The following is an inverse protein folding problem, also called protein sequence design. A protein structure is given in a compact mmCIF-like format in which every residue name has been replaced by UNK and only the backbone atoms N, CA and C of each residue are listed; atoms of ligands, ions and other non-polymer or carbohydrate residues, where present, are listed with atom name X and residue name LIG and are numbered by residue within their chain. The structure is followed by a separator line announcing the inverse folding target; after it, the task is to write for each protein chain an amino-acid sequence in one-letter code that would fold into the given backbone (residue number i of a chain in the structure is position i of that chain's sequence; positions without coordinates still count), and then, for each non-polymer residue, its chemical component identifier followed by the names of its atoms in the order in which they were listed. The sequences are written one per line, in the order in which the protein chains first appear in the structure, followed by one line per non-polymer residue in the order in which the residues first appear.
data_IF_312531805063
#
_entry.id   IF_312531805063
#
_cell.length_a   1.000
_cell.length_b   1.000
_cell.length_c   1.000
_cell.angle_alpha   90.00
_cell.angle_beta   90.00
_cell.angle_gamma   90.00
#
_symmetry.space_group_name_H-M   'P 1'
#
loop_
_entity.id
_entity.type
_entity.pdbx_description
1 polymer ?
#
# COMPACT_ATOMS: atom_id res chain seq x y z
N UNK A 1 29.64 -35.68 7.35
CA UNK A 1 28.46 -35.80 8.02
C UNK A 1 28.27 -34.46 8.54
N UNK A 2 28.98 -33.97 9.19
CA UNK A 2 29.00 -32.47 9.89
C UNK A 2 28.34 -31.66 9.08
N UNK A 3 29.32 -31.78 8.16
CA UNK A 3 29.06 -30.63 6.90
C UNK A 3 27.80 -30.66 6.29
N UNK A 4 27.06 -31.93 5.83
CA UNK A 4 25.76 -31.59 5.70
C UNK A 4 24.69 -31.29 6.46
N UNK A 5 25.15 -31.49 7.72
CA UNK A 5 24.14 -31.08 8.64
C UNK A 5 23.98 -29.29 8.66
N UNK A 6 24.93 -29.23 8.97
CA UNK A 6 25.03 -27.80 8.66
C UNK A 6 24.85 -26.99 7.50
N UNK A 7 25.30 -27.59 5.95
CA UNK A 7 24.75 -27.15 4.85
C UNK A 7 23.14 -27.55 4.90
N UNK A 8 22.44 -28.10 5.36
CA UNK A 8 21.19 -28.34 5.35
C UNK A 8 20.52 -27.51 6.37
N UNK A 9 20.84 -27.15 7.76
CA UNK A 9 20.41 -26.33 8.87
C UNK A 9 20.17 -25.33 8.30
N UNK A 10 21.63 -24.25 7.24
CA UNK A 10 21.45 -23.15 7.00
C UNK A 10 20.42 -22.84 5.57
N UNK A 11 20.49 -24.00 4.93
CA UNK A 11 19.10 -23.85 3.65
C UNK A 11 17.87 -23.79 4.16
N UNK A 12 17.55 -24.91 5.22
CA UNK A 12 16.35 -24.82 6.43
C UNK A 12 16.19 -23.35 6.33
N UNK A 13 17.04 -22.61 7.45
CA UNK A 13 17.14 -21.09 7.38
C UNK A 13 17.05 -20.52 6.09
N UNK A 14 17.71 -20.20 5.51
CA UNK A 14 17.32 -19.23 4.35
C UNK A 14 15.93 -19.41 3.98
N UNK A 15 15.61 -20.99 3.24
CA UNK A 15 14.03 -21.37 3.16
C UNK A 15 13.41 -20.92 3.67
N UNK A 16 13.25 -20.97 5.55
CA UNK A 16 12.20 -19.69 6.24
C UNK A 16 12.50 -18.31 5.85
N UNK A 17 13.28 -17.87 5.91
CA UNK A 17 13.75 -16.43 5.49
C UNK A 17 12.87 -16.05 4.48
N UNK A 18 12.98 -16.84 3.07
CA UNK A 18 12.66 -16.64 1.96
C UNK A 18 11.19 -16.75 2.09
N UNK A 19 10.47 -17.88 2.90
CA UNK A 19 9.10 -17.90 2.94
C UNK A 19 8.46 -16.64 3.60
N UNK A 20 9.39 -15.88 4.73
CA UNK A 20 8.56 -14.82 5.78
C UNK A 20 9.00 -13.92 4.51
N UNK A 21 9.74 -13.23 3.75
CA UNK A 21 9.88 -12.06 2.85
C UNK A 21 8.67 -12.59 2.18
N UNK A 22 8.88 -13.51 0.89
CA UNK A 22 7.55 -13.47 0.59
C UNK A 22 6.21 -13.00 1.10
N UNK A 23 5.87 -13.58 2.47
CA UNK A 23 4.74 -13.44 2.57
C UNK A 23 4.44 -11.97 3.37
N UNK A 24 5.77 -11.16 3.74
CA UNK A 24 5.72 -10.10 3.82
C UNK A 24 5.53 -9.19 2.55
N UNK A 25 5.92 -9.53 1.62
CA UNK A 25 5.66 -8.96 0.35
C UNK A 25 4.30 -8.76 0.18
N UNK A 26 3.61 -9.80 0.27
CA UNK A 26 2.42 -10.34 -0.36
C UNK A 26 1.61 -8.80 0.61
N UNK A 27 2.03 -8.99 2.03
CA UNK A 27 1.01 -7.99 2.61
C UNK A 27 1.74 -6.77 2.13
N UNK A 28 2.55 -6.32 2.08
CA UNK A 28 3.19 -5.20 1.52
C UNK A 28 2.18 -4.63 0.32
N UNK A 29 2.10 -5.55 -0.40
CA UNK A 29 1.52 -5.17 -1.59
C UNK A 29 -0.08 -4.82 -1.74
N UNK A 30 -0.84 -5.41 -0.84
CA UNK A 30 -1.96 -5.41 -0.43
C UNK A 30 -2.14 -3.80 0.18
N UNK A 31 -1.15 -3.66 1.35
CA UNK A 31 -1.19 -2.04 2.06
C UNK A 31 -1.09 -1.35 0.65
N UNK A 32 -0.43 -1.83 -0.35
CA UNK A 32 -0.10 -0.53 -1.64
C UNK A 32 -1.34 -0.25 -2.15
N UNK A 33 -2.39 -1.42 -2.49
CA UNK A 33 -3.37 -1.63 -2.80
C UNK A 33 -4.40 -0.46 -2.01
N UNK A 34 -4.91 -1.10 -1.08
CA UNK A 34 -5.56 -0.04 -0.41
C UNK A 34 -5.09 1.33 0.09
N UNK A 35 -3.47 1.68 -0.17
CA UNK A 35 -3.22 3.23 -0.18
C UNK A 35 -3.35 3.54 -1.28
N UNK A 36 -3.52 2.94 -2.67
CA UNK A 36 -3.59 4.04 -3.87
C UNK A 36 -5.33 3.69 -4.13
N UNK A 37 -6.54 3.25 -3.18
CA UNK A 37 -7.43 3.22 -3.52
C UNK A 37 -7.95 4.58 -2.56
N UNK A 38 -7.56 4.61 -1.01
CA UNK A 38 -7.30 5.79 0.00
C UNK A 38 -7.21 6.54 -1.12
N UNK A 39 -6.46 7.05 -1.67
CA UNK A 39 -5.46 8.01 -2.61
C UNK A 39 -6.35 8.55 -3.96
N UNK A 40 -6.91 7.75 -4.82
CA UNK A 40 -8.35 8.07 -5.27
C UNK A 40 -9.61 8.65 -5.04
N UNK A 41 -9.59 8.11 -3.39
CA UNK A 41 -10.48 8.95 -2.71
C UNK A 41 -10.55 10.28 -2.34
N UNK A 42 -9.53 10.06 -1.83
CA UNK A 42 -8.94 11.25 -1.85
C UNK A 42 -9.08 12.63 -2.85
N UNK A 43 -8.26 12.26 -3.50
CA UNK A 43 -7.98 13.20 -5.05
C UNK A 43 -9.94 13.44 -5.68
N UNK A 44 -10.84 12.42 -5.59
CA UNK A 44 -12.16 12.65 -5.81
C UNK A 44 -12.72 13.65 -4.95
N UNK A 45 -12.64 13.58 -3.75
CA UNK A 45 -12.93 14.61 -2.42
C UNK A 45 -12.17 16.04 -3.16
N UNK A 46 -11.31 16.25 -2.71
CA UNK A 46 -10.39 17.84 -3.01
C UNK A 46 -11.41 17.95 -4.17
N UNK A 47 -11.72 17.15 -5.36
CA UNK A 47 -12.24 18.35 -6.92
C UNK A 47 -13.43 18.44 -6.43
N UNK A 48 -14.51 17.51 -5.78
CA UNK A 48 -15.53 17.90 -5.42
C UNK A 48 -15.59 19.02 -4.24
N UNK A 49 -14.40 18.95 -3.75
CA UNK A 49 -14.40 20.44 -2.87
C UNK A 49 -14.33 21.74 -3.28
N UNK A 50 -12.95 21.36 -4.47
CA UNK A 50 -13.33 22.91 -5.14
C UNK A 50 -14.14 23.61 -6.10
N UNK A 51 -15.05 21.95 -6.85
CA UNK A 51 -16.37 22.27 -7.65
C UNK A 51 -17.30 23.05 -6.33
N UNK A 52 -17.37 22.80 -5.41
CA UNK A 52 -18.04 23.50 -4.48
C UNK A 52 -18.08 24.75 -4.14
N UNK A 53 -16.71 25.00 -3.68
CA UNK A 53 -16.06 26.43 -3.30
C UNK A 53 -16.28 27.20 -4.97
N UNK A 54 -15.93 26.92 -6.20
CA UNK A 54 -16.51 27.82 -6.94
C UNK A 54 -17.77 27.42 -7.29
N UNK A 55 -18.55 26.88 -6.92
CA UNK A 55 -20.19 26.91 -6.81
C UNK A 55 -20.89 28.28 -6.08
N UNK A 56 -19.93 28.23 -4.52
CA UNK A 56 -20.30 28.72 -3.29
C UNK A 56 -20.07 30.07 -4.23
N UNK A 57 -18.69 30.41 -4.64
CA UNK A 57 -18.13 32.07 -5.21
C UNK A 57 -19.28 32.32 -6.16
N UNK A 58 -19.80 31.53 -6.91
CA UNK A 58 -20.45 32.06 -8.21
C UNK A 58 -21.93 32.22 -7.59
N UNK A 59 -22.64 31.71 -6.51
CA UNK A 59 -23.60 32.17 -6.00
C UNK A 59 -23.67 33.23 -4.58
N UNK A 60 -22.30 33.52 -4.29
CA UNK A 60 -22.25 34.84 -3.15
C UNK A 60 -22.16 36.01 -4.65
N UNK A 61 -21.03 36.24 -5.44
CA UNK A 61 -20.84 37.18 -6.84
C UNK A 61 -22.30 37.22 -6.94
N UNK A 62 -23.35 36.40 -7.63
CA UNK A 62 -24.66 36.64 -7.80
C UNK A 62 -25.75 37.53 -7.13
N UNK A 63 -25.59 37.54 -5.88
CA UNK A 63 -26.21 37.40 -4.32
C UNK A 63 -26.04 39.19 -3.88
#
# INVERSE_FOLDING_TARGET
TLRKSSLAEKRERLEDTLSKLEHERLCIQEDIALLQAMLKENKEYISETIKDLANLGEQHENS
#
